data_IF_264641289832
#
_entry.id   IF_264641289832
#
_cell.length_a   1.000
_cell.length_b   1.000
_cell.length_c   1.000
_cell.angle_alpha   90.00
_cell.angle_beta   90.00
_cell.angle_gamma   90.00
#
_symmetry.space_group_name_H-M   'P 1'
#
loop_
_entity.id
_entity.type
_entity.pdbx_description
1 polymer ?
#
# COMPACT_ATOMS: atom_id res chain seq x y z
N UNK A 1 103.00 -15.39 -18.93
CA UNK A 1 102.67 -14.75 -18.41
C UNK A 1 100.64 -13.80 -18.91
N UNK A 2 99.80 -14.75 -17.95
CA UNK A 2 98.57 -14.01 -18.54
C UNK A 2 97.45 -14.92 -18.03
N UNK A 3 97.05 -14.41 -17.09
CA UNK A 3 96.19 -15.08 -15.52
C UNK A 3 94.83 -15.16 -15.82
N UNK A 4 94.02 -15.90 -16.48
CA UNK A 4 92.40 -15.77 -16.44
C UNK A 4 92.23 -16.32 -15.48
N UNK A 5 91.36 -15.30 -14.27
CA UNK A 5 90.02 -15.60 -13.22
C UNK A 5 89.06 -15.74 -13.81
N UNK A 6 88.65 -17.08 -13.51
CA UNK A 6 87.15 -17.53 -14.22
C UNK A 6 86.53 -17.31 -12.93
N UNK A 7 85.75 -16.10 -12.41
CA UNK A 7 84.89 -15.93 -11.81
C UNK A 7 83.98 -16.78 -11.82
N UNK A 8 84.07 -17.99 -10.77
CA UNK A 8 82.47 -18.61 -10.94
C UNK A 8 81.79 -17.98 -9.56
N UNK A 9 80.27 -17.73 -10.49
CA UNK A 9 79.45 -17.10 -9.57
C UNK A 9 78.62 -17.96 -8.53
N UNK A 10 79.02 -18.57 -7.74
CA UNK A 10 78.37 -19.45 -6.78
C UNK A 10 76.92 -19.02 -6.67
N UNK A 11 76.17 -19.86 -7.20
CA UNK A 11 74.54 -19.75 -6.75
C UNK A 11 74.34 -19.98 -5.95
N UNK A 12 74.08 -18.41 -4.55
CA UNK A 12 73.42 -18.82 -3.65
C UNK A 12 71.88 -19.90 -3.70
N UNK A 13 72.10 -20.84 -3.15
CA UNK A 13 71.03 -21.82 -2.45
C UNK A 13 69.97 -20.70 -1.50
N UNK A 14 68.87 -20.15 -1.76
CA UNK A 14 68.02 -19.41 -1.05
C UNK A 14 67.63 -20.60 0.00
N UNK A 15 67.72 -20.47 1.32
CA UNK A 15 66.66 -21.10 2.45
C UNK A 15 65.36 -21.57 2.01
N UNK A 16 64.50 -22.29 2.15
CA UNK A 16 63.53 -22.38 1.97
C UNK A 16 62.58 -22.01 2.71
N UNK A 17 62.95 -21.73 4.08
CA UNK A 17 62.56 -20.56 5.01
C UNK A 17 62.63 -19.09 4.36
N UNK A 18 63.39 -18.73 3.57
CA UNK A 18 63.94 -17.61 2.88
C UNK A 18 62.78 -17.17 1.76
N UNK A 19 62.46 -18.59 1.28
CA UNK A 19 61.51 -18.43 0.05
C UNK A 19 60.32 -18.57 0.24
N UNK A 20 59.61 -19.05 1.57
CA UNK A 20 58.54 -19.01 2.22
C UNK A 20 57.89 -17.55 2.33
N UNK A 21 58.84 -16.72 3.23
CA UNK A 21 58.83 -15.47 4.03
C UNK A 21 58.49 -14.92 2.86
N UNK A 22 59.02 -14.67 1.62
CA UNK A 22 59.25 -14.24 0.57
C UNK A 22 57.77 -14.07 0.26
N UNK A 23 57.70 -15.30 -0.05
CA UNK A 23 55.82 -15.87 -0.60
C UNK A 23 54.95 -14.72 0.36
N UNK A 24 55.12 -14.98 2.09
CA UNK A 24 54.06 -14.58 2.62
C UNK A 24 54.33 -13.05 2.49
N UNK A 25 55.00 -12.31 2.24
CA UNK A 25 55.45 -10.94 2.19
C UNK A 25 54.48 -10.25 0.89
N UNK A 26 55.26 -10.78 -0.33
CA UNK A 26 54.51 -10.61 -1.31
C UNK A 26 52.52 -10.48 -1.48
N UNK A 27 52.43 -11.98 -0.84
CA UNK A 27 50.54 -12.19 -0.54
C UNK A 27 49.98 -11.23 0.57
N UNK A 28 51.18 -10.66 1.31
CA UNK A 28 50.44 -9.29 2.78
C UNK A 28 50.34 -8.52 1.87
N UNK A 29 51.48 -7.90 0.86
CA UNK A 29 51.58 -6.55 0.28
C UNK A 29 50.47 -6.44 -0.60
N UNK A 30 49.95 -7.76 -1.76
CA UNK A 30 49.38 -7.68 -2.87
C UNK A 30 47.67 -7.80 -1.80
N UNK A 31 47.33 -8.37 -0.96
CA UNK A 31 45.99 -8.34 0.37
C UNK A 31 45.59 -6.93 0.18
N UNK A 32 47.56 -6.42 0.74
CA UNK A 32 46.77 -4.92 1.60
C UNK A 32 46.56 -3.53 0.02
N UNK A 33 47.38 -3.74 -0.76
CA UNK A 33 46.85 -3.21 -2.16
C UNK A 33 45.70 -3.29 -2.85
N UNK A 34 45.15 -5.06 -2.85
CA UNK A 34 43.78 -5.08 -3.17
C UNK A 34 42.71 -4.15 -2.05
N UNK A 35 43.08 -4.19 -0.99
CA UNK A 35 41.85 -4.32 0.39
C UNK A 35 41.97 -2.43 -0.03
N UNK A 36 43.37 -1.41 -0.16
CA UNK A 36 43.51 0.06 -0.31
C UNK A 36 42.71 0.30 -1.63
N UNK A 37 42.71 -0.74 -2.71
CA UNK A 37 42.28 -0.55 -4.06
C UNK A 37 40.29 -0.43 -3.57
N UNK A 38 39.77 -1.58 -3.30
CA UNK A 38 38.62 -1.61 -2.52
C UNK A 38 37.91 -0.30 -2.23
N UNK A 39 38.93 0.05 -0.61
CA UNK A 39 38.46 1.32 -0.19
C UNK A 39 38.58 2.31 -1.07
N UNK A 40 39.28 2.86 -1.83
CA UNK A 40 39.46 3.87 -2.44
C UNK A 40 38.58 3.80 -3.87
N UNK A 41 37.83 2.89 -4.03
CA UNK A 41 37.06 2.38 -5.57
C UNK A 41 35.59 2.76 -5.01
N UNK A 42 35.62 2.87 -3.30
CA UNK A 42 34.16 3.98 -2.98
C UNK A 42 33.45 2.34 -3.12
N UNK A 43 33.83 1.06 -3.14
CA UNK A 43 33.18 -0.32 -3.01
C UNK A 43 32.97 -0.57 -1.57
N UNK A 44 31.40 -1.05 -0.93
CA UNK A 44 31.15 -1.18 0.54
C UNK A 44 30.52 -2.04 0.67
N UNK A 45 30.67 -3.09 1.29
CA UNK A 45 29.89 -4.44 2.30
C UNK A 45 29.01 -3.78 3.24
N UNK A 46 27.62 -3.27 2.96
CA UNK A 46 27.25 -2.92 4.08
C UNK A 46 25.34 -3.80 4.37
N UNK A 47 25.41 -4.05 5.45
CA UNK A 47 24.35 -5.26 6.24
C UNK A 47 23.68 -4.57 7.52
N UNK A 48 21.94 -4.61 6.90
CA UNK A 48 21.22 -3.94 8.14
C UNK A 48 19.63 -4.77 8.34
N UNK A 49 19.58 -4.86 9.59
CA UNK A 49 18.33 -5.81 9.73
C UNK A 49 16.84 -5.08 8.94
N UNK A 50 16.17 -5.57 8.79
CA UNK A 50 14.80 -4.99 8.22
C UNK A 50 13.58 -4.53 9.38
N UNK A 51 12.82 -4.34 8.89
CA UNK A 51 11.74 -3.81 10.45
C UNK A 51 10.80 -5.38 10.37
N UNK A 52 10.80 -5.92 9.43
CA UNK A 52 9.87 -7.42 9.00
C UNK A 52 10.76 -8.57 10.17
N UNK A 53 12.21 -8.52 10.94
CA UNK A 53 13.04 -9.26 11.05
C UNK A 53 13.84 -9.74 10.56
N UNK A 54 13.92 -9.35 9.03
CA UNK A 54 14.70 -9.95 8.36
C UNK A 54 16.57 -9.47 8.16
N UNK A 55 17.46 -9.50 7.01
CA UNK A 55 18.15 -8.70 6.71
C UNK A 55 18.56 -8.46 5.10
N UNK A 56 19.19 -6.84 4.79
CA UNK A 56 19.62 -7.08 3.48
C UNK A 56 21.21 -6.58 3.63
N UNK A 57 21.62 -6.61 2.54
CA UNK A 57 23.20 -7.15 2.30
C UNK A 57 23.29 -6.12 1.13
N UNK A 58 24.13 -5.28 0.90
CA UNK A 58 24.53 -4.51 0.21
C UNK A 58 26.21 -4.95 -0.17
N UNK A 59 25.99 -4.86 -1.36
CA UNK A 59 27.70 -4.75 -1.96
C UNK A 59 27.48 -3.65 -3.06
N UNK A 60 28.50 -2.94 -3.05
CA UNK A 60 28.29 -1.97 -4.55
C UNK A 60 29.44 -0.68 -4.42
N UNK A 61 29.26 0.67 -4.70
CA UNK A 61 29.70 1.31 -4.86
C UNK A 61 29.00 2.14 -4.03
N UNK A 62 29.41 3.38 -3.18
CA UNK A 62 28.93 4.19 -2.34
C UNK A 62 29.28 5.99 -2.93
N UNK A 63 28.34 6.61 -2.18
CA UNK A 63 28.91 8.28 -2.03
C UNK A 63 30.00 8.30 -1.24
N UNK A 64 30.37 9.62 -1.21
CA UNK A 64 30.75 10.45 -0.28
C UNK A 64 30.17 10.11 1.31
N UNK A 65 28.88 10.08 1.49
CA UNK A 65 28.43 9.71 2.62
C UNK A 65 28.24 8.31 2.88
N UNK A 66 28.31 7.59 2.05
CA UNK A 66 28.10 5.85 2.41
C UNK A 66 27.28 5.88 1.89
N UNK A 67 26.15 6.33 0.82
CA UNK A 67 24.77 5.77 0.91
C UNK A 67 25.26 5.07 -0.62
N UNK A 68 24.27 3.95 -0.99
CA UNK A 68 24.44 3.34 -2.19
C UNK A 68 24.58 4.15 -3.52
N UNK A 69 25.04 4.04 -4.34
CA UNK A 69 25.39 4.68 -5.43
C UNK A 69 25.02 3.85 -6.98
N UNK A 70 25.47 2.29 -6.76
CA UNK A 70 25.21 1.29 -7.79
C UNK A 70 26.22 -0.11 -7.07
N UNK A 71 25.55 -1.14 -7.44
CA UNK A 71 25.41 -2.19 -6.68
C UNK A 71 24.38 -3.19 -6.38
N UNK A 72 24.40 -4.48 -5.99
CA UNK A 72 23.38 -5.58 -6.16
C UNK A 72 22.95 -5.52 -3.95
N UNK A 73 21.46 -5.12 -3.65
CA UNK A 73 20.76 -5.42 -2.51
C UNK A 73 21.04 -7.39 -2.51
N UNK A 74 20.69 -7.73 -1.52
CA UNK A 74 20.43 -9.25 -1.06
C UNK A 74 19.52 -9.61 0.32
N UNK A 75 18.86 -9.83 -0.19
CA UNK A 75 17.75 -9.87 1.22
C UNK A 75 17.54 -11.73 1.53
N UNK A 76 17.42 -11.47 3.10
CA UNK A 76 17.33 -13.08 3.31
C UNK A 76 16.11 -13.62 2.97
N UNK A 77 14.71 -12.96 2.30
CA UNK A 77 13.62 -13.68 1.46
C UNK A 77 14.39 -14.33 0.28
N UNK A 78 15.58 -13.85 0.12
CA UNK A 78 15.87 -14.46 -1.39
C UNK A 78 16.15 -13.99 -2.74
N UNK A 79 15.45 -12.63 -2.49
CA UNK A 79 15.37 -11.75 -3.27
C UNK A 79 16.54 -10.56 -3.90
N UNK A 80 17.09 -10.87 -4.87
CA UNK A 80 17.77 -9.42 -4.59
C UNK A 80 17.34 -7.71 -5.96
N UNK A 81 18.51 -7.25 -5.51
CA UNK A 81 17.95 -5.88 -6.88
C UNK A 81 19.22 -5.63 -7.51
N UNK A 82 19.30 -4.85 -8.31
CA UNK A 82 20.05 -3.62 -8.78
C UNK A 82 19.85 -2.85 -8.21
N UNK A 83 21.01 -2.15 -7.76
CA UNK A 83 20.69 -0.77 -7.91
C UNK A 83 21.91 0.36 -8.40
N UNK A 84 20.89 1.53 -9.02
CA UNK A 84 21.60 2.39 -10.20
C UNK A 84 20.65 3.84 -9.53
N UNK A 85 21.64 4.52 -8.58
CA UNK A 85 20.98 5.41 -8.49
C UNK A 85 20.96 6.74 -9.07
N UNK A 86 22.46 6.70 -10.37
CA UNK A 86 22.13 7.25 -11.80
C UNK A 86 21.05 7.73 -12.04
N UNK A 87 19.93 6.32 -12.26
CA UNK A 87 18.69 6.46 -13.31
C UNK A 87 17.58 6.23 -11.78
N UNK A 88 18.28 6.62 -10.35
CA UNK A 88 17.00 6.56 -9.36
C UNK A 88 16.26 5.51 -9.46
N UNK A 89 17.04 4.46 -9.91
CA UNK A 89 16.11 2.94 -9.90
C UNK A 89 16.63 1.98 -8.89
N UNK A 90 16.47 1.00 -8.68
CA UNK A 90 16.64 -0.40 -8.02
C UNK A 90 15.85 -1.43 -8.86
N UNK A 91 15.90 -2.20 -9.70
CA UNK A 91 15.29 -3.39 -10.30
C UNK A 91 15.22 -4.90 -9.59
N UNK A 92 14.31 -5.41 -8.85
CA UNK A 92 14.26 -6.46 -7.94
C UNK A 92 14.23 -7.49 -8.48
N UNK A 93 14.66 -8.49 -8.70
CA UNK A 93 15.09 -9.83 -9.30
C UNK A 93 13.21 -10.72 -9.12
N UNK A 94 12.28 -10.15 -9.16
CA UNK A 94 11.26 -10.54 -8.89
C UNK A 94 10.09 -9.90 -10.23
N UNK A 95 10.68 -8.92 -10.50
CA UNK A 95 10.50 -8.13 -11.91
C UNK A 95 9.89 -6.66 -11.23
N UNK A 96 10.04 -6.04 -9.71
CA UNK A 96 9.39 -5.04 -9.21
C UNK A 96 10.96 -4.05 -9.46
N UNK A 97 9.75 -2.85 -9.83
CA UNK A 97 11.11 -1.31 -10.38
C UNK A 97 10.54 -0.73 -9.10
N UNK A 98 11.68 0.05 -8.56
CA UNK A 98 11.00 1.26 -7.58
C UNK A 98 12.38 2.54 -8.16
N UNK A 99 11.28 3.32 -8.02
CA UNK A 99 12.04 5.06 -8.72
C UNK A 99 11.71 5.83 -7.49
N UNK A 100 13.09 5.97 -7.16
CA UNK A 100 12.55 7.15 -5.68
C UNK A 100 14.21 6.39 -4.93
N UNK A 101 14.29 7.68 -3.64
CA UNK A 101 15.39 7.93 -2.78
C UNK A 101 15.51 6.96 -2.20
N UNK A 102 16.78 6.47 -1.81
CA UNK A 102 17.31 5.50 -0.68
C UNK A 102 17.42 5.95 0.80
N UNK A 103 16.89 5.74 2.04
CA UNK A 103 18.00 5.88 3.07
C UNK A 103 18.61 4.67 3.84
N UNK A 104 19.86 4.81 3.88
CA UNK A 104 20.88 3.39 3.68
C UNK A 104 20.54 2.59 2.74
N UNK A 105 19.90 1.30 2.74
CA UNK A 105 19.55 0.23 2.06
C UNK A 105 17.70 0.19 1.77
N UNK A 106 17.01 0.87 2.66
CA UNK A 106 15.43 1.00 2.10
C UNK A 106 15.50 2.20 1.19
N UNK A 107 13.86 2.43 0.60
CA UNK A 107 13.49 2.66 0.22
C UNK A 107 12.11 4.02 1.39
N UNK A 108 12.56 5.36 1.24
CA UNK A 108 12.40 5.99 1.82
C UNK A 108 11.80 7.77 1.39
N UNK A 109 11.45 8.38 1.89
CA UNK A 109 10.82 9.63 1.31
C UNK A 109 9.73 9.48 0.29
N UNK A 110 9.72 10.12 -1.21
CA UNK A 110 8.52 9.94 -2.82
C UNK A 110 9.65 8.87 -3.16
N UNK A 111 8.61 7.83 -3.69
CA UNK A 111 9.17 6.98 -4.60
C UNK A 111 7.85 6.54 -5.45
N UNK A 112 7.99 5.66 -6.37
CA UNK A 112 7.23 5.10 -7.17
C UNK A 112 7.62 3.70 -7.34
N UNK A 113 6.69 2.47 -7.51
CA UNK A 113 7.01 1.05 -7.23
C UNK A 113 6.12 0.73 -8.14
N UNK A 114 6.76 -0.04 -9.59
CA UNK A 114 6.05 -0.59 -10.35
C UNK A 114 6.12 -2.31 -9.81
N UNK A 115 4.94 -2.66 -9.69
CA UNK A 115 4.90 -4.14 -9.39
C UNK A 115 5.50 -5.01 -11.08
N UNK A 116 5.81 -5.88 -10.75
CA UNK A 116 5.94 -7.06 -11.88
C UNK A 116 4.44 -7.90 -12.27
N UNK A 117 3.51 -7.24 -11.37
CA UNK A 117 1.94 -7.46 -11.86
C UNK A 117 1.50 -6.07 -12.83
N UNK A 118 2.30 -5.10 -12.48
CA UNK A 118 1.55 -3.90 -13.58
C UNK A 118 1.26 -3.22 -12.33
N UNK A 119 0.77 -3.18 -11.35
CA UNK A 119 0.03 -2.39 -10.50
C UNK A 119 1.19 -1.33 -10.34
N UNK A 120 1.15 0.03 -9.83
CA UNK A 120 1.66 1.09 -9.80
C UNK A 120 1.45 1.55 -8.43
N UNK A 121 2.62 1.83 -7.25
CA UNK A 121 2.55 2.64 -6.45
C UNK A 121 3.10 3.92 -6.24
N UNK A 122 2.75 5.07 -6.15
CA UNK A 122 3.96 6.16 -5.61
C UNK A 122 2.94 7.06 -4.85
N UNK A 123 3.87 7.62 -4.44
CA UNK A 123 3.65 7.90 -2.55
C UNK A 123 4.96 7.95 -1.55
N UNK A 124 4.64 8.36 -0.48
CA UNK A 124 5.10 7.88 0.67
C UNK A 124 5.81 6.92 0.90
N UNK A 125 7.54 6.36 1.54
CA UNK A 125 7.83 5.38 1.69
C UNK A 125 8.69 5.79 3.28
N UNK A 126 8.58 5.09 4.25
CA UNK A 126 9.74 5.00 5.57
C UNK A 126 10.11 3.79 5.34
N UNK A 127 11.50 3.42 5.77
CA UNK A 127 11.87 1.98 6.30
C UNK A 127 11.41 0.85 5.17
N UNK A 128 10.99 1.05 3.55
CA UNK A 128 10.22 0.32 2.79
C UNK A 128 8.94 0.05 2.97
N UNK A 129 8.58 0.50 4.20
CA UNK A 129 6.77 0.93 4.41
C UNK A 129 6.31 1.96 3.14
N UNK A 130 5.54 1.40 2.80
CA UNK A 130 4.18 1.95 2.06
C UNK A 130 3.68 3.00 3.33
N UNK A 131 3.41 4.37 3.27
CA UNK A 131 2.92 4.88 4.26
C UNK A 131 2.65 6.41 3.74
N UNK A 132 2.51 7.37 4.52
CA UNK A 132 1.88 8.68 4.22
C UNK A 132 0.87 8.57 3.19
N UNK A 133 1.00 9.46 2.09
CA UNK A 133 -0.15 9.57 1.49
C UNK A 133 0.67 9.21 0.11
N UNK A 134 -0.74 8.81 -1.14
CA UNK A 134 0.23 8.15 -2.10
C UNK A 134 -1.24 7.70 -3.23
N UNK A 135 -1.04 7.13 -4.51
CA UNK A 135 -1.27 6.77 -5.29
C UNK A 135 -1.68 5.47 -5.80
N UNK A 136 -2.43 4.52 -5.51
CA UNK A 136 -1.85 3.16 -6.54
C UNK A 136 -3.15 2.85 -7.34
N UNK A 137 -2.18 2.63 -7.88
CA UNK A 137 -3.12 2.46 -9.97
C UNK A 137 -3.28 1.06 -10.30
N UNK A 138 -4.34 0.44 -10.38
CA UNK A 138 -4.26 -1.33 -10.36
C UNK A 138 -4.06 -1.44 -11.85
N UNK A 139 -3.90 -2.67 -12.05
CA UNK A 139 -3.57 -3.30 -13.48
C UNK A 139 -4.98 -3.48 -13.60
N UNK A 140 -6.07 -3.67 -12.94
CA UNK A 140 -7.16 -4.09 -13.13
C UNK A 140 -8.23 -2.72 -13.87
N UNK A 141 -7.61 -1.13 -13.80
CA UNK A 141 -8.37 -0.01 -14.18
C UNK A 141 -8.48 0.79 -12.88
N UNK A 142 -8.19 0.22 -11.66
CA UNK A 142 -9.27 0.64 -10.43
C UNK A 142 -7.56 1.08 -10.03
N UNK A 143 -8.62 2.80 -8.75
CA UNK A 143 -6.94 3.92 -8.25
C UNK A 143 -7.50 3.99 -7.05
N UNK A 144 -6.83 3.87 -6.14
CA UNK A 144 -6.66 4.36 -4.60
C UNK A 144 -6.07 5.69 -4.68
N UNK A 145 -6.54 6.42 -4.18
CA UNK A 145 -5.25 7.81 -3.63
C UNK A 145 -6.15 8.40 -2.44
N UNK A 146 -5.14 8.16 -1.45
CA UNK A 146 -5.15 8.39 -0.15
C UNK A 146 -4.19 8.28 1.05
N UNK A 147 -4.39 8.12 2.21
CA UNK A 147 -3.54 7.78 3.23
C UNK A 147 -3.36 6.29 3.66
N UNK A 148 -1.88 6.20 4.01
CA UNK A 148 -1.49 4.80 4.00
C UNK A 148 -0.93 4.80 5.25
N UNK A 149 -1.17 3.29 6.36
CA UNK A 149 0.28 3.29 6.65
C UNK A 149 0.34 1.55 7.00
N UNK A 150 1.41 1.31 6.83
CA UNK A 150 2.29 -0.11 6.63
C UNK A 150 1.24 -0.82 5.36
N UNK A 151 1.46 -0.19 4.39
CA UNK A 151 0.43 -0.72 2.81
C UNK A 151 -0.68 -0.39 3.11
N UNK A 152 -1.17 -0.48 4.27
CA UNK A 152 -2.92 -0.33 4.42
C UNK A 152 -3.24 0.79 4.29
N UNK A 153 -4.60 0.74 3.78
CA UNK A 153 -5.59 2.55 3.44
C UNK A 153 -6.29 3.04 5.05
N UNK A 154 -6.07 3.89 5.17
CA UNK A 154 -5.72 3.89 6.88
C UNK A 154 -6.45 5.68 6.53
N UNK A 155 -7.29 6.36 7.15
CA UNK A 155 -7.40 7.74 7.49
C UNK A 155 -8.64 8.26 6.03
N UNK A 156 -8.07 8.98 5.63
CA UNK A 156 -9.11 9.99 4.14
C UNK A 156 -8.82 9.29 2.81
N UNK A 157 -9.42 8.75 2.22
CA UNK A 157 -9.09 8.25 1.31
C UNK A 157 -10.44 7.87 -0.01
N UNK A 158 -9.56 8.24 -1.67
CA UNK A 158 -10.82 7.81 -2.60
C UNK A 158 -10.28 6.77 -3.36
N UNK A 159 -11.63 5.55 -3.35
CA UNK A 159 -10.91 4.48 -4.51
C UNK A 159 -12.04 4.58 -5.66
N UNK A 160 -11.30 4.47 -6.80
CA UNK A 160 -12.22 4.70 -7.64
C UNK A 160 -12.07 3.57 -8.95
N UNK A 161 -13.42 2.75 -9.12
CA UNK A 161 -13.43 1.46 -9.58
C UNK A 161 -13.22 1.63 -11.05
N UNK A 162 -12.74 0.44 -11.75
CA UNK A 162 -12.47 0.95 -13.49
C UNK A 162 -14.01 1.01 -13.81
N UNK A 163 -15.43 0.44 -13.54
CA UNK A 163 -16.61 0.70 -13.98
C UNK A 163 -17.28 2.10 -13.29
N UNK A 164 -16.47 3.05 -13.03
CA UNK A 164 -16.61 4.68 -12.75
C UNK A 164 -17.52 4.66 -11.19
N UNK A 165 -17.59 4.02 -10.61
CA UNK A 165 -18.20 3.85 -9.34
C UNK A 165 -16.86 4.49 -8.41
N UNK A 166 -17.26 5.14 -7.56
CA UNK A 166 -16.16 6.11 -6.58
C UNK A 166 -16.45 5.93 -4.88
N UNK A 167 -16.13 5.64 -4.23
CA UNK A 167 -16.18 5.88 -3.35
C UNK A 167 -14.70 7.34 -2.28
N UNK A 168 -14.93 8.09 -1.12
CA UNK A 168 -14.39 9.05 -1.11
C UNK A 168 -14.58 9.13 0.53
N UNK A 169 -14.26 8.69 1.54
CA UNK A 169 -14.43 8.54 2.80
C UNK A 169 -12.94 8.17 3.43
N UNK A 170 -13.27 7.23 4.73
CA UNK A 170 -12.40 6.99 5.77
C UNK A 170 -12.03 5.95 5.93
N UNK A 171 -10.71 5.49 5.79
CA UNK A 171 -10.14 3.62 6.03
C UNK A 171 -9.50 3.91 7.17
N UNK A 172 -10.01 2.24 7.53
CA UNK A 172 -8.99 1.96 8.97
C UNK A 172 -8.81 0.66 8.58
N UNK A 173 -7.64 -0.41 8.36
CA UNK A 173 -7.11 -1.26 8.05
C UNK A 173 -7.66 -1.77 6.84
N UNK A 174 -7.78 -0.93 5.56
CA UNK A 174 -7.84 -1.01 4.42
C UNK A 174 -9.76 -1.37 4.37
N UNK A 175 -10.13 -1.35 5.54
CA UNK A 175 -11.76 -1.44 5.29
C UNK A 175 -12.43 0.01 5.62
N UNK A 176 -13.37 0.43 4.46
CA UNK A 176 -14.62 1.91 5.31
C UNK A 176 -14.90 1.75 6.30
N UNK A 177 -14.58 2.65 7.09
CA UNK A 177 -15.05 3.13 8.61
C UNK A 177 -14.78 4.68 9.01
N UNK A 178 -16.11 4.88 9.44
CA UNK A 178 -16.67 6.16 9.67
C UNK A 178 -16.88 7.06 8.69
N UNK A 179 -17.46 8.24 8.66
CA UNK A 179 -17.92 9.20 7.03
C UNK A 179 -17.73 8.45 6.00
N UNK A 180 -18.51 8.53 4.36
CA UNK A 180 -17.95 8.58 3.66
C UNK A 180 -19.33 8.66 2.48
N UNK A 181 -18.85 8.85 1.47
CA UNK A 181 -20.06 8.54 0.21
C UNK A 181 -19.50 7.86 -1.09
N UNK A 182 -20.23 6.61 -1.03
CA UNK A 182 -20.39 5.54 -2.33
C UNK A 182 -21.26 6.75 -3.36
N UNK A 183 -20.15 6.76 -4.56
CA UNK A 183 -21.44 6.59 -5.61
C UNK A 183 -21.22 5.44 -6.55
N UNK A 184 -22.40 4.63 -7.06
CA UNK A 184 -22.12 3.58 -8.09
C UNK A 184 -22.15 3.87 -9.24
N UNK A 185 -21.90 3.24 -10.29
CA UNK A 185 -21.97 3.28 -11.69
C UNK A 185 -23.56 3.16 -12.05
N UNK A 186 -24.36 2.85 -11.49
CA UNK A 186 -25.62 2.80 -11.70
C UNK A 186 -26.46 3.34 -11.56
N UNK A 187 -25.38 4.85 -10.84
CA UNK A 187 -26.23 6.19 -10.56
C UNK A 187 -26.75 6.01 -8.84
N UNK A 188 -26.50 5.09 -8.77
CA UNK A 188 -26.95 4.98 -7.03
C UNK A 188 -25.84 5.83 -6.32
N UNK A 189 -26.37 6.23 -4.77
CA UNK A 189 -25.38 6.87 -4.18
C UNK A 189 -25.64 6.70 -2.82
N UNK A 190 -24.51 6.14 -1.50
CA UNK A 190 -24.83 6.40 -0.13
C UNK A 190 -24.22 7.37 0.56
N UNK A 191 -24.11 8.41 1.16
CA UNK A 191 -23.96 8.73 2.44
C UNK A 191 -23.61 8.65 3.67
N UNK A 192 -22.82 8.51 4.44
CA UNK A 192 -23.20 8.04 5.87
C UNK A 192 -22.23 7.43 6.16
N UNK A 193 -22.36 6.91 7.42
CA UNK A 193 -21.16 6.32 8.44
C UNK A 193 -21.11 4.74 7.80
N UNK A 194 -20.08 4.18 8.08
CA UNK A 194 -19.83 3.01 7.81
C UNK A 194 -18.85 1.91 8.99
N UNK A 195 -19.17 0.96 9.32
CA UNK A 195 -18.02 0.21 10.41
C UNK A 195 -17.95 -1.23 9.58
N UNK A 196 -16.84 -1.43 9.66
CA UNK A 196 -16.02 -2.44 8.89
C UNK A 196 -16.75 -2.99 7.16
N UNK A 197 -16.73 -2.52 6.25
CA UNK A 197 -17.19 -2.00 5.43
C UNK A 197 -18.59 -1.98 5.23
N UNK A 198 -19.39 -1.95 6.14
CA UNK A 198 -20.59 -2.03 5.61
C UNK A 198 -21.72 -0.78 6.26
N UNK A 199 -22.54 0.09 5.93
CA UNK A 199 -23.41 0.86 6.35
C UNK A 199 -23.96 0.94 7.70
N UNK A 200 -23.32 1.67 8.66
CA UNK A 200 -23.64 1.49 10.34
C UNK A 200 -24.05 2.80 10.81
N UNK A 201 -25.30 3.15 11.58
CA UNK A 201 -25.42 4.49 11.95
C UNK A 201 -26.53 5.05 11.06
N UNK A 202 -26.78 6.56 11.01
CA UNK A 202 -27.21 7.44 10.32
C UNK A 202 -26.69 7.34 8.82
N UNK A 203 -27.49 7.84 7.67
CA UNK A 203 -27.16 7.93 6.50
C UNK A 203 -27.89 8.32 5.36
N UNK A 204 -27.78 8.50 4.24
CA UNK A 204 -28.79 8.80 3.30
C UNK A 204 -28.61 7.79 1.82
N UNK A 205 -29.60 7.46 1.41
CA UNK A 205 -29.03 6.46 0.36
C UNK A 205 -29.99 7.09 -0.79
N UNK A 206 -29.23 7.07 -2.10
CA UNK A 206 -30.26 7.53 -3.50
C UNK A 206 -30.28 6.07 -4.21
N UNK A 207 -31.44 5.97 -4.58
CA UNK A 207 -31.50 4.78 -5.48
C UNK A 207 -31.04 5.12 -6.82
N UNK A 208 -31.31 4.29 -7.88
CA UNK A 208 -30.71 4.20 -9.03
C UNK A 208 -31.95 5.04 -9.82
N UNK A 209 -33.19 4.69 -9.39
CA UNK A 209 -34.97 5.40 -10.01
C UNK A 209 -34.75 6.63 -9.18
N UNK A 210 -33.76 7.34 -8.60
CA UNK A 210 -34.01 8.59 -8.07
C UNK A 210 -35.33 8.33 -6.64
N UNK A 211 -35.51 7.02 -6.05
CA UNK A 211 -35.94 7.37 -4.45
C UNK A 211 -34.90 7.92 -3.69
N UNK A 212 -34.93 7.69 -2.65
CA UNK A 212 -34.42 8.27 -1.83
C UNK A 212 -34.84 7.64 -0.47
N UNK A 213 -33.87 7.22 0.44
CA UNK A 213 -33.68 7.08 1.89
C UNK A 213 -32.84 7.55 2.70
N UNK A 214 -33.37 8.20 3.84
CA UNK A 214 -32.74 9.37 5.02
C UNK A 214 -32.85 8.43 6.09
N UNK A 215 -31.96 7.65 7.11
CA UNK A 215 -32.46 7.50 8.50
C UNK A 215 -31.57 6.29 8.64
N UNK A 216 -31.71 5.06 9.50
CA UNK A 216 -30.58 4.47 10.56
C UNK A 216 -30.04 3.22 9.61
N UNK A 217 -28.97 2.58 9.26
CA UNK A 217 -28.85 1.53 8.77
C UNK A 217 -27.94 0.44 9.99
N UNK A 218 -27.96 -0.93 10.07
CA UNK A 218 -26.91 -1.37 10.48
C UNK A 218 -26.97 -2.97 9.86
N UNK A 219 -25.48 -2.66 9.60
CA UNK A 219 -25.05 -3.84 9.11
C UNK A 219 -25.56 -3.86 7.62
N UNK A 220 -25.57 -3.10 6.68
CA UNK A 220 -26.13 -2.46 5.32
C UNK A 220 -27.88 -2.79 5.71
N UNK A 221 -28.01 -2.95 6.59
CA UNK A 221 -30.04 -2.57 6.41
C UNK A 221 -30.55 -1.66 7.14
N UNK A 222 -31.61 -0.94 6.41
CA UNK A 222 -32.60 0.03 7.13
C UNK A 222 -33.41 -0.44 8.24
N UNK A 223 -32.79 0.22 9.19
CA UNK A 223 -33.22 0.05 10.67
C UNK A 223 -33.91 1.00 11.09
N UNK A 224 -34.64 0.85 12.61
CA UNK A 224 -35.49 1.95 13.22
C UNK A 224 -36.00 3.33 12.36
N UNK A 225 -35.48 4.31 12.97
CA UNK A 225 -36.56 5.22 12.14
C UNK A 225 -35.66 5.90 11.02
N UNK A 226 -36.57 6.41 9.94
CA UNK A 226 -36.51 6.97 8.56
C UNK A 226 -37.14 7.55 8.19
N UNK A 227 -37.05 7.97 7.18
CA UNK A 227 -37.85 8.80 5.89
C UNK A 227 -37.42 8.43 4.42
N UNK A 228 -38.60 7.38 3.82
CA UNK A 228 -37.99 7.07 2.95
C UNK A 228 -39.37 8.33 1.32
N UNK A 229 -38.83 8.36 0.79
CA UNK A 229 -38.85 9.30 -0.44
C UNK A 229 -39.11 8.42 -1.91
N UNK A 230 -40.44 8.32 -2.47
CA UNK A 230 -40.16 7.77 -3.47
C UNK A 230 -40.39 8.73 -4.96
N UNK A 231 -39.75 8.32 -5.98
CA UNK A 231 -39.53 9.16 -6.83
C UNK A 231 -41.01 9.80 -7.43
N UNK A 232 -42.08 8.46 -7.33
CA UNK A 232 -43.30 9.40 -7.93
C UNK A 232 -43.89 10.74 -6.78
N UNK A 233 -43.54 10.74 -5.71
CA UNK A 233 -43.58 11.53 -4.83
C UNK A 233 -44.54 11.35 -3.18
N UNK A 234 -44.39 9.59 -3.72
CA UNK A 234 -44.78 9.13 -2.08
C UNK A 234 -43.89 9.42 -0.85
N UNK A 235 -44.38 9.84 0.08
CA UNK A 235 -43.23 9.78 1.51
C UNK A 235 -43.96 8.57 2.54
N UNK A 236 -43.32 7.94 3.05
CA UNK A 236 -43.10 7.42 4.43
C UNK A 236 -42.24 7.82 5.38
N UNK A 237 -42.51 8.31 6.47
CA UNK A 237 -41.57 8.63 7.69
C UNK A 237 -42.31 7.56 9.12
N UNK A 238 -41.29 7.00 9.24
CA UNK A 238 -41.84 5.97 10.36
C UNK A 238 -40.59 4.91 10.35
N UNK A 239 -40.77 3.72 11.65
CA UNK A 239 -40.28 2.52 11.64
C UNK A 239 -40.08 2.14 10.59
N UNK A 240 -38.51 1.22 10.25
CA UNK A 240 -37.80 0.17 9.44
C UNK A 240 -37.37 -0.99 10.26
N UNK A 241 -37.58 -1.73 9.44
CA UNK A 241 -37.28 -3.49 9.95
C UNK A 241 -36.56 -4.00 8.53
N UNK A 242 -35.77 -4.98 8.80
CA UNK A 242 -35.52 -6.15 7.32
C UNK A 242 -35.54 -4.84 6.37
N UNK A 243 -34.94 -3.77 5.88
CA UNK A 243 -35.64 -2.68 4.80
C UNK A 243 -36.92 -2.67 4.46
N UNK A 244 -37.71 -3.24 5.34
CA UNK A 244 -39.16 -2.69 5.18
C UNK A 244 -39.80 -1.56 5.94
N UNK A 245 -40.84 -0.78 5.98
CA UNK A 245 -41.46 0.15 6.86
C UNK A 245 -42.38 -0.90 7.72
N UNK A 246 -42.12 -0.54 9.04
CA UNK A 246 -42.35 -1.39 10.08
C UNK A 246 -43.13 -0.32 10.99
N UNK A 247 -43.72 -1.23 12.21
CA UNK A 247 -44.21 -0.61 13.47
C UNK A 247 -44.91 0.96 13.07
N UNK A 248 -45.15 2.01 13.88
CA UNK A 248 -45.77 3.10 13.85
C UNK A 248 -45.03 3.95 12.57
N UNK A 249 -45.63 4.28 12.03
CA UNK A 249 -45.42 5.69 10.59
C UNK A 249 -46.10 6.57 9.87
N UNK A 250 -46.09 7.15 9.49
CA UNK A 250 -47.02 8.17 8.26
C UNK A 250 -46.57 8.14 6.85
N UNK A 251 -48.00 7.37 6.07
CA UNK A 251 -47.58 7.81 4.45
C UNK A 251 -48.29 8.71 3.71
N UNK A 252 -47.33 9.70 3.33
CA UNK A 252 -48.03 10.71 2.35
C UNK A 252 -48.05 10.57 1.04
N UNK A 253 -49.67 10.71 0.70
CA UNK A 253 -49.60 10.56 -1.00
C UNK A 253 -48.97 12.13 -1.74
N UNK A 254 -48.71 11.88 -3.14
CA UNK A 254 -48.72 12.96 -4.10
C UNK A 254 -49.57 14.01 -4.21
N UNK A 255 -51.06 13.39 -3.55
CA UNK A 255 -52.35 14.54 -3.19
C UNK A 255 -51.95 14.64 -2.46
N UNK A 256 -51.39 14.84 -1.14
CA UNK A 256 -51.49 14.79 0.37
C UNK A 256 -52.37 14.41 1.16
N UNK A 257 -52.99 13.46 0.75
CA UNK A 257 -53.71 12.30 1.59
C UNK A 257 -52.40 11.65 2.64
N UNK A 258 -53.09 11.54 3.53
CA UNK A 258 -52.30 10.75 5.04
C UNK A 258 -52.79 9.32 5.40
N UNK A 259 -51.86 8.65 5.59
CA UNK A 259 -52.26 7.50 6.39
C UNK A 259 -50.97 7.61 7.73
N UNK A 260 -51.83 7.51 9.54
CA UNK A 260 -50.90 7.30 10.38
C UNK A 260 -51.43 6.06 11.27
N UNK A 261 -50.00 5.35 11.46
CA UNK A 261 -50.78 3.86 12.30
C UNK A 261 -49.60 2.87 11.55
N UNK A 262 -49.76 1.91 12.24
CA UNK A 262 -48.99 1.07 11.88
C UNK A 262 -48.57 -0.12 10.70
N UNK A 263 -47.17 -0.15 10.67
CA UNK A 263 -47.20 -1.04 9.53
C UNK A 263 -46.11 -2.26 9.60
N UNK A 264 -46.49 -3.62 8.67
CA UNK A 264 -45.44 -4.68 9.19
C UNK A 264 -45.21 -5.38 7.52
N UNK A 265 -44.24 -5.83 7.25
CA UNK A 265 -43.55 -6.51 6.36
C UNK A 265 -44.09 -5.77 5.44
N UNK A 266 -43.94 -4.16 4.99
CA UNK A 266 -43.70 -2.87 4.08
C UNK A 266 -45.09 -2.81 3.47
N UNK A 267 -46.01 -3.10 4.42
CA UNK A 267 -47.44 -2.73 4.17
C UNK A 267 -48.45 -2.14 5.46
N UNK A 268 -49.42 -1.50 5.34
CA UNK A 268 -50.17 -0.62 6.57
C UNK A 268 -51.13 -2.12 6.55
N UNK A 269 -51.43 -2.12 8.04
CA UNK A 269 -51.89 -2.89 8.88
C UNK A 269 -52.73 -2.16 9.25
N UNK A 270 -53.89 -2.89 8.95
CA UNK A 270 -55.66 -2.49 9.26
C UNK A 270 -56.17 -3.29 10.20
N UNK A 271 -56.33 -2.57 11.60
CA UNK A 271 -57.42 -3.30 12.44
C UNK A 271 -58.81 -3.58 11.83
N UNK A 272 -59.00 -4.76 11.32
CA UNK A 272 -60.34 -5.08 10.96
C UNK A 272 -60.82 -5.23 12.68
N UNK A 273 -62.02 -3.81 12.39
CA UNK A 273 -62.91 -3.89 13.62
C UNK A 273 -63.68 -4.79 13.23
N UNK A 274 -64.16 -6.00 14.56
CA UNK A 274 -64.96 -6.83 14.83
C UNK A 274 -66.22 -6.46 14.63
N UNK A 275 -66.80 -6.68 13.19
CA UNK A 275 -68.14 -6.50 12.96
C UNK A 275 -69.01 -7.44 14.44
N UNK A 276 -69.18 -6.69 14.80
CA UNK A 276 -70.38 -6.55 16.07
C UNK A 276 -71.50 -7.07 15.33
#
# INVERSE_FOLDING_TARGET
MNYQQTNKRGRRHRSTLSVFLTILIIAAIAVGAAAAAIYFSGIRYIQMNTEDGGTVKFFGRVDSEGDPLTGKLYYSSGITAEVDMEKNSVVYSNGDIYEGELDQLSRHGKGKLIYASGDVYEGDFVQDQITGYGVYSFSNGDVYEGNLSNGKKEGQGTYTWADGSVYSGMYQNDMKNGQGLYKWADGSSYEGNYVNELKDGSGVYIFPNGDKYTGNFSADVRTGKGTYVWANGDVYEGEFADNKMHGTGKYTWPSGRVFEGEFSEGKIVREEEDAK
#
